data_IF_626376786197
#
_entry.id   IF_626376786197
#
_cell.length_a   1.000
_cell.length_b   1.000
_cell.length_c   1.000
_cell.angle_alpha   90.00
_cell.angle_beta   90.00
_cell.angle_gamma   90.00
#
_symmetry.space_group_name_H-M   'P 1'
#
loop_
_entity.id
_entity.type
_entity.pdbx_description
1 polymer ?
#
# COMPACT_ATOMS: atom_id res chain seq x y z
N UNK A 1 16.64 -2.36 -5.51
CA UNK A 1 16.02 -1.28 -5.70
C UNK A 1 16.81 -0.24 -5.23
N UNK A 2 17.42 0.02 -3.83
CA UNK A 2 17.89 1.25 -3.66
C UNK A 2 19.23 1.78 -4.68
N UNK A 3 19.45 0.85 -5.33
CA UNK A 3 21.22 0.88 -6.00
C UNK A 3 20.54 1.71 -7.69
N UNK A 4 19.37 1.80 -7.68
CA UNK A 4 18.58 2.15 -8.90
C UNK A 4 17.86 3.89 -8.46
N UNK A 5 18.03 4.07 -7.33
CA UNK A 5 17.68 5.68 -7.15
C UNK A 5 16.04 5.26 -7.03
N UNK A 6 15.61 4.20 -6.86
CA UNK A 6 13.87 3.89 -6.63
C UNK A 6 13.50 3.54 -5.65
N UNK A 7 12.57 3.44 -5.08
CA UNK A 7 11.83 2.99 -3.37
C UNK A 7 10.42 1.92 -4.22
N UNK A 8 10.30 0.91 -3.17
CA UNK A 8 8.86 0.48 -3.48
C UNK A 8 7.92 1.39 -2.91
N UNK A 9 6.82 0.81 -3.68
CA UNK A 9 5.45 1.39 -2.76
C UNK A 9 5.68 1.84 -1.08
N UNK A 10 6.19 1.12 -0.26
CA UNK A 10 6.17 0.20 1.15
C UNK A 10 6.53 1.48 1.45
N UNK A 11 5.45 2.59 2.42
CA UNK A 11 5.56 2.09 3.62
C UNK A 11 4.44 1.92 4.57
N UNK A 12 4.52 0.75 5.00
CA UNK A 12 2.88 -0.09 5.34
C UNK A 12 3.12 0.56 6.69
N UNK A 13 2.51 1.27 6.79
CA UNK A 13 1.87 1.51 8.49
C UNK A 13 2.98 1.40 9.43
N UNK A 14 3.56 2.29 9.55
CA UNK A 14 4.19 3.20 10.95
C UNK A 14 4.64 2.43 12.05
N UNK A 15 3.58 1.75 12.26
CA UNK A 15 3.33 1.30 13.92
C UNK A 15 3.47 -0.68 14.04
N UNK A 16 4.14 -0.66 12.94
CA UNK A 16 4.58 -2.68 12.46
C UNK A 16 6.43 -2.75 12.37
N UNK A 17 6.78 -2.58 13.30
CA UNK A 17 8.51 -3.38 12.58
C UNK A 17 8.01 -4.26 12.02
N UNK A 18 8.32 -5.39 11.17
CA UNK A 18 8.47 -6.38 10.26
C UNK A 18 7.30 -6.24 9.75
N UNK A 19 6.65 -5.43 9.33
CA UNK A 19 5.35 -5.62 8.36
C UNK A 19 5.83 -5.99 7.26
N UNK A 20 4.95 -6.94 6.40
CA UNK A 20 5.36 -7.30 4.98
C UNK A 20 4.67 -6.23 4.05
N UNK A 21 5.63 -6.40 2.70
CA UNK A 21 4.47 -5.70 1.99
C UNK A 21 3.12 -6.58 1.32
N UNK A 22 3.23 -7.44 1.04
CA UNK A 22 1.99 -8.52 0.68
C UNK A 22 1.23 -8.34 1.67
N UNK A 23 1.62 -8.55 2.99
CA UNK A 23 0.45 -8.27 4.02
C UNK A 23 -0.02 -7.14 4.00
N UNK A 24 0.45 -6.19 3.44
CA UNK A 24 -0.36 -5.17 3.32
C UNK A 24 -1.24 -4.66 2.48
N UNK A 25 -0.84 -5.51 0.96
CA UNK A 25 -1.95 -5.39 -0.17
C UNK A 25 -3.08 -6.28 0.30
N UNK A 26 -2.68 -7.40 1.20
CA UNK A 26 -3.69 -8.03 1.71
C UNK A 26 -4.95 -7.46 2.43
N UNK A 27 -4.14 -6.53 3.01
CA UNK A 27 -5.17 -5.70 4.25
C UNK A 27 -5.60 -4.51 3.51
N UNK A 28 -5.31 -4.14 2.34
CA UNK A 28 -5.69 -2.38 1.87
C UNK A 28 -4.68 -1.54 3.23
N UNK A 29 -3.55 -2.26 3.56
CA UNK A 29 -3.19 -0.83 4.18
C UNK A 29 -2.43 0.44 3.86
N UNK A 30 -3.27 1.55 4.04
CA UNK A 30 -2.22 2.68 3.57
C UNK A 30 -1.58 3.36 4.88
N UNK A 31 -1.74 3.18 6.15
CA UNK A 31 -0.75 3.76 7.02
C UNK A 31 -0.39 5.39 6.96
N UNK A 32 0.21 6.42 7.03
CA UNK A 32 0.15 7.40 7.07
C UNK A 32 0.57 8.13 5.73
N UNK A 33 0.70 6.92 4.43
CA UNK A 33 0.67 7.63 3.01
C UNK A 33 -0.33 8.61 2.40
N UNK A 34 0.37 9.43 2.00
CA UNK A 34 -0.70 10.97 1.78
C UNK A 34 -0.76 10.83 0.57
N UNK A 35 0.64 10.65 -0.30
CA UNK A 35 0.77 10.69 -1.57
C UNK A 35 0.52 9.73 -2.70
N UNK A 36 0.81 8.34 -1.99
CA UNK A 36 0.66 7.18 -2.55
C UNK A 36 -0.65 6.48 -2.50
N UNK A 37 -1.36 6.46 -0.86
CA UNK A 37 -2.52 5.08 -0.83
C UNK A 37 -2.04 4.79 -0.17
N UNK A 38 -3.50 3.30 -0.16
CA UNK A 38 -3.04 2.15 0.26
C UNK A 38 -1.79 1.46 -0.78
N UNK A 39 -1.67 0.37 0.08
CA UNK A 39 -0.72 -0.98 -0.97
C UNK A 39 -1.59 -1.61 -1.93
N UNK A 40 -1.77 -1.22 -3.07
CA UNK A 40 -2.79 -1.53 -3.87
C UNK A 40 -1.99 -2.43 -5.53
N UNK A 41 -2.72 -3.43 -5.61
CA UNK A 41 -2.36 -4.07 -7.03
C UNK A 41 -3.13 -4.93 -7.51
N UNK A 42 -3.89 -5.16 -9.05
CA UNK A 42 -4.69 -5.86 -9.65
C UNK A 42 -3.27 -6.86 -9.79
N UNK A 43 -2.02 -6.95 -9.80
CA UNK A 43 -1.24 -7.63 -10.63
C UNK A 43 -0.17 -8.43 -9.30
N UNK A 44 -0.86 -10.24 -9.09
CA UNK A 44 -0.76 -10.81 -8.09
C UNK A 44 -0.80 -12.46 -8.87
N UNK A 45 0.12 -12.97 -8.32
CA UNK A 45 -0.28 -14.89 -8.60
C UNK A 45 -0.93 -15.24 -7.06
N UNK A 46 -1.66 -15.53 -6.93
CA UNK A 46 -2.49 -16.49 -5.62
C UNK A 46 -3.28 -17.64 -6.01
N UNK A 47 -2.97 -18.41 -5.10
CA UNK A 47 -4.10 -19.50 -5.21
C UNK A 47 -6.01 -19.48 -4.14
N UNK A 48 -6.42 -20.15 -4.78
CA UNK A 48 -8.14 -19.69 -4.28
C UNK A 48 -9.12 -20.74 -4.30
N UNK A 49 -9.58 -21.00 -3.43
CA UNK A 49 -10.91 -22.00 -3.70
C UNK A 49 -11.72 -21.78 -4.35
N UNK A 50 -12.51 -22.09 -5.46
CA UNK A 50 -13.23 -21.30 -6.66
C UNK A 50 -14.76 -21.66 -5.97
N UNK A 51 -15.99 -21.17 -6.82
CA UNK A 51 -17.36 -21.75 -6.34
C UNK A 51 -17.48 -23.25 -6.62
N UNK A 52 -16.46 -24.15 -7.33
CA UNK A 52 -17.08 -25.13 -7.21
C UNK A 52 -16.49 -26.09 -6.63
N UNK A 53 -15.56 -25.41 -4.69
CA UNK A 53 -14.99 -25.97 -4.00
C UNK A 53 -13.33 -26.94 -4.43
N UNK A 54 -12.91 -26.44 -5.71
CA UNK A 54 -11.42 -26.89 -6.07
C UNK A 54 -10.64 -25.36 -6.01
N UNK A 55 -9.98 -26.14 -5.41
CA UNK A 55 -8.12 -25.06 -5.34
C UNK A 55 -7.33 -24.86 -6.81
N UNK A 56 -7.50 -23.50 -6.90
CA UNK A 56 -7.04 -23.11 -8.63
C UNK A 56 -6.04 -21.64 -7.83
N UNK A 57 -5.07 -21.62 -9.21
CA UNK A 57 -3.94 -20.86 -8.97
C UNK A 57 -4.53 -19.62 -10.29
N UNK A 58 -4.47 -18.32 -9.91
CA UNK A 58 -4.66 -17.75 -10.63
C UNK A 58 -3.37 -16.34 -10.96
N UNK A 59 -2.84 -16.77 -12.13
CA UNK A 59 -1.97 -15.56 -12.39
C UNK A 59 -2.67 -14.81 -13.20
N UNK A 60 -2.47 -13.68 -12.27
CA UNK A 60 -2.40 -12.19 -13.21
C UNK A 60 -1.52 -11.42 -12.57
N UNK A 61 -0.33 -11.68 -12.51
CA UNK A 61 0.88 -10.65 -12.17
C UNK A 61 1.44 -10.32 -13.55
N UNK A 62 1.28 -11.12 -14.91
CA UNK A 62 1.49 -10.46 -15.68
C UNK A 62 2.81 -10.82 -16.16
N UNK A 63 3.38 -11.78 -16.14
CA UNK A 63 4.49 -12.33 -16.16
C UNK A 63 4.26 -13.99 -16.84
N UNK A 64 4.95 -14.28 -18.18
CA UNK A 64 4.89 -15.52 -18.26
C UNK A 64 5.94 -16.34 -17.95
N UNK A 65 5.14 -17.61 -17.25
CA UNK A 65 6.05 -18.34 -16.30
C UNK A 65 5.51 -20.02 -16.58
N UNK A 66 4.94 -20.77 -17.74
CA UNK A 66 4.27 -21.42 -18.31
C UNK A 66 3.05 -21.42 -17.91
N UNK A 67 2.75 -22.47 -18.22
CA UNK A 67 0.88 -23.29 -18.46
C UNK A 67 0.16 -23.98 -17.12
N UNK A 68 0.92 -24.78 -16.73
CA UNK A 68 0.64 -26.00 -15.21
C UNK A 68 0.93 -25.16 -14.10
N UNK A 69 0.34 -25.17 -12.97
CA UNK A 69 0.83 -24.27 -11.81
C UNK A 69 1.93 -25.12 -11.51
N UNK A 70 2.77 -26.02 -11.54
CA UNK A 70 3.90 -26.75 -11.21
C UNK A 70 5.05 -25.60 -11.84
N UNK A 71 4.99 -25.54 -12.95
CA UNK A 71 5.94 -24.38 -13.93
C UNK A 71 6.10 -23.28 -13.70
N UNK A 72 4.34 -22.38 -13.35
CA UNK A 72 4.21 -21.30 -12.92
C UNK A 72 5.15 -21.05 -11.85
N UNK A 73 5.27 -21.75 -10.81
CA UNK A 73 5.52 -21.90 -9.30
C UNK A 73 7.44 -21.90 -9.11
N UNK A 74 7.61 -22.95 -10.10
CA UNK A 74 8.75 -23.14 -10.40
C UNK A 74 9.61 -22.27 -10.62
N UNK A 75 9.05 -21.75 -11.66
CA UNK A 75 9.80 -20.65 -12.66
C UNK A 75 9.81 -19.29 -12.17
N UNK A 76 9.09 -18.83 -11.66
CA UNK A 76 9.00 -17.62 -10.54
C UNK A 76 9.61 -18.31 -9.23
N UNK A 77 10.17 -18.70 -8.35
CA UNK A 77 10.97 -19.81 -7.68
C UNK A 77 12.79 -19.61 -8.24
N UNK A 78 12.29 -19.90 -9.21
CA UNK A 78 13.78 -19.88 -9.67
C UNK A 78 13.77 -18.73 -10.74
N UNK A 79 13.55 -18.03 -10.63
CA UNK A 79 13.77 -16.67 -11.02
C UNK A 79 13.85 -16.74 -12.99
N UNK A 80 12.99 -17.92 -13.46
CA UNK A 80 13.43 -18.12 -15.16
C UNK A 80 12.65 -17.73 -15.77
N UNK A 81 12.79 -16.38 -15.81
CA UNK A 81 12.14 -15.19 -16.60
C UNK A 81 13.13 -13.97 -17.53
N UNK A 82 12.54 -13.54 -17.88
CA UNK A 82 13.27 -12.03 -18.62
C UNK A 82 12.34 -11.03 -18.65
N UNK A 83 12.49 -10.03 -19.41
CA UNK A 83 12.04 -8.86 -19.65
C UNK A 83 10.85 -9.04 -20.56
N UNK A 84 11.68 -10.39 -21.60
CA UNK A 84 10.70 -10.12 -22.73
C UNK A 84 9.41 -11.46 -22.43
N UNK A 85 9.18 -11.73 -21.19
CA UNK A 85 8.27 -12.79 -20.35
C UNK A 85 7.78 -11.52 -19.72
N UNK A 86 7.76 -10.33 -19.68
CA UNK A 86 6.79 -9.51 -19.13
C UNK A 86 5.92 -8.80 -19.73
N UNK A 87 4.38 -8.62 -18.95
CA UNK A 87 3.39 -8.08 -19.86
C UNK A 87 2.93 -6.91 -19.40
N UNK A 88 2.39 -5.93 -19.86
CA UNK A 88 2.04 -4.63 -19.82
C UNK A 88 0.12 -4.78 -20.15
N UNK A 89 -0.01 -4.99 -19.20
CA UNK A 89 -1.73 -5.68 -19.05
C UNK A 89 -2.07 -3.46 -18.92
N UNK A 90 -3.82 -3.79 -18.83
CA UNK A 90 -4.67 -2.82 -18.96
C UNK A 90 -4.97 -2.81 -17.72
N UNK A 91 -3.85 -3.76 -15.95
CA UNK A 91 -3.85 -3.41 -14.93
C UNK A 91 -3.25 -2.89 -13.59
N UNK A 92 -3.41 -2.24 -12.83
CA UNK A 92 -3.06 -1.10 -12.47
C UNK A 92 -2.22 -2.17 -11.30
N UNK A 93 -0.48 -1.66 -11.31
CA UNK A 93 0.07 -1.70 -10.24
C UNK A 93 0.11 -1.00 -9.05
N UNK A 94 -0.40 0.10 -8.95
CA UNK A 94 -0.76 1.17 -7.92
C UNK A 94 -2.24 1.68 -7.59
N UNK A 95 -2.67 2.32 -6.98
CA UNK A 95 -3.30 3.42 -7.16
C UNK A 95 -3.15 4.50 -7.17
N UNK A 96 -3.99 4.89 -8.65
CA UNK A 96 -3.54 5.98 -9.39
C UNK A 96 -4.53 7.13 -9.17
N UNK A 97 -5.36 6.82 -8.58
CA UNK A 97 -6.71 7.73 -8.36
C UNK A 97 -6.98 8.19 -7.18
N UNK A 98 -5.70 7.51 -6.21
CA UNK A 98 -5.82 8.00 -4.81
C UNK A 98 -5.43 9.54 -4.74
N UNK A 99 -4.48 10.41 -5.46
CA UNK A 99 -4.44 11.34 -5.19
C UNK A 99 -5.60 12.70 -5.52
N UNK A 100 -6.14 11.89 -6.44
CA UNK A 100 -7.59 13.04 -6.65
C UNK A 100 -8.77 12.86 -5.76
N UNK A 101 -8.78 11.09 -5.03
CA UNK A 101 -9.61 11.54 -4.30
C UNK A 101 -9.39 11.59 -2.37
N UNK A 102 -7.96 12.01 -2.57
CA UNK A 102 -7.37 12.59 -0.82
C UNK A 102 -7.57 14.24 -0.93
N UNK A 103 -7.52 14.65 -2.13
CA UNK A 103 -7.94 16.04 -2.32
C UNK A 103 -9.35 16.69 -2.18
N UNK A 104 -9.98 15.81 -2.24
CA UNK A 104 -11.36 16.16 -2.38
C UNK A 104 -11.88 16.11 -1.02
N UNK A 105 -11.62 17.05 -0.60
CA UNK A 105 -11.99 17.35 1.72
C UNK A 105 -13.34 17.31 2.14
N UNK A 106 -14.52 17.79 0.95
CA UNK A 106 -15.69 17.63 1.07
C UNK A 106 -16.09 16.43 0.59
N UNK A 107 -15.93 15.07 0.14
CA UNK A 107 -16.51 14.38 -0.61
C UNK A 107 -17.17 13.60 0.98
N UNK A 108 -17.83 12.80 0.76
CA UNK A 108 -19.01 12.64 1.63
C UNK A 108 -18.35 11.11 2.13
N UNK A 109 -17.45 10.54 1.33
CA UNK A 109 -17.19 9.17 1.66
C UNK A 109 -15.17 9.63 1.91
N UNK A 110 -14.64 8.54 2.69
CA UNK A 110 -13.29 8.97 2.80
C UNK A 110 -12.51 8.32 2.04
N UNK A 111 -11.29 8.88 1.46
CA UNK A 111 -10.39 9.09 0.19
C UNK A 111 -10.02 7.76 0.03
N UNK A 112 -9.76 6.50 1.36
CA UNK A 112 -9.88 5.22 1.68
C UNK A 112 -9.98 4.41 3.24
N UNK A 113 -10.67 3.15 3.02
CA UNK A 113 -11.19 2.43 3.59
C UNK A 113 -11.02 1.04 2.82
N UNK A 114 -10.53 -0.01 4.11
CA UNK A 114 -10.41 -1.04 4.16
C UNK A 114 -11.55 -2.15 2.83
N UNK A 115 -13.15 -1.62 3.24
CA UNK A 115 -13.99 -2.56 2.54
C UNK A 115 -13.98 -1.62 1.81
N UNK A 116 -13.16 -0.86 0.66
CA UNK A 116 -13.36 -0.11 -0.69
C UNK A 116 -13.53 -0.86 -2.14
N UNK A 117 -15.02 -1.54 -2.25
CA UNK A 117 -15.23 -2.43 -3.30
C UNK A 117 -14.32 -2.15 -4.72
N UNK A 118 -13.66 -0.54 -4.78
CA UNK A 118 -13.01 -0.39 -5.96
C UNK A 118 -11.95 -0.81 -5.50
N UNK A 119 -11.45 -1.18 -4.61
CA UNK A 119 -10.25 -1.77 -4.19
C UNK A 119 -9.53 -2.87 -3.74
N UNK A 120 -10.68 -3.82 -3.81
CA UNK A 120 -10.80 -5.04 -3.97
C UNK A 120 -11.01 -6.22 -4.91
N UNK A 121 -9.48 -6.40 -5.40
CA UNK A 121 -8.83 -7.33 -6.29
C UNK A 121 -8.27 -8.20 -6.43
N UNK A 122 -8.04 -9.39 -6.42
CA UNK A 122 -7.16 -10.37 -6.18
C UNK A 122 -6.45 -10.41 -5.23
N UNK A 123 -5.38 -10.49 -4.61
CA UNK A 123 -4.93 -10.32 -3.43
C UNK A 123 -5.05 -8.73 -2.79
N UNK A 124 -5.10 -7.36 -3.52
CA UNK A 124 -5.53 -6.57 -3.32
C UNK A 124 -7.15 -6.75 -1.99
N UNK A 125 -7.14 -6.47 -0.48
CA UNK A 125 -7.83 -6.38 0.24
C UNK A 125 -8.47 -8.09 0.85
N UNK A 126 -7.97 -8.93 0.44
CA UNK A 126 -8.60 -10.79 0.23
C UNK A 126 -8.69 -10.81 1.74
N UNK A 127 -8.29 -10.00 2.78
CA UNK A 127 -8.52 -10.27 4.01
C UNK A 127 -8.30 -12.16 4.05
N UNK A 128 -7.27 -12.52 4.35
CA UNK A 128 -6.98 -14.40 4.55
C UNK A 128 -7.85 -15.54 3.10
N UNK A 129 -7.98 -14.31 2.70
CA UNK A 129 -9.12 -15.83 2.05
C UNK A 129 -8.62 -16.75 0.47
N UNK A 130 -7.27 -16.24 0.38
CA UNK A 130 -6.46 -16.97 -0.23
C UNK A 130 -5.22 -16.88 -0.44
N UNK A 131 -4.28 -17.75 -0.57
CA UNK A 131 -2.89 -17.84 -0.78
C UNK A 131 -2.37 -17.02 -1.86
N UNK A 132 -1.07 -16.12 -1.30
CA UNK A 132 -0.95 -14.94 -1.99
C UNK A 132 0.75 -15.69 -2.67
N UNK A 133 1.57 -15.80 -3.48
CA UNK A 133 2.64 -16.05 -3.61
C UNK A 133 3.80 -15.03 -4.46
N UNK A 134 3.18 -13.93 -5.21
CA UNK A 134 3.62 -12.86 -5.69
C UNK A 134 2.77 -11.57 -5.90
N UNK A 135 3.01 -10.72 -5.66
CA UNK A 135 2.61 -9.42 -6.09
C UNK A 135 3.29 -8.79 -7.30
N UNK A 136 3.15 -7.43 -7.91
CA UNK A 136 3.68 -6.94 -9.00
C UNK A 136 3.60 -5.36 -8.39
N UNK A 137 4.14 -4.91 -8.11
CA UNK A 137 4.06 -2.86 -8.05
C UNK A 137 4.61 -2.23 -8.35
N UNK A 138 4.01 -1.12 -8.78
CA UNK A 138 5.02 0.26 -9.37
C UNK A 138 6.47 0.51 -8.11
N UNK A 139 7.14 1.20 -8.66
CA UNK A 139 7.95 1.66 -8.18
C UNK A 139 8.17 3.26 -7.98
N UNK A 140 8.75 4.05 -6.64
CA UNK A 140 8.78 5.71 -6.88
C UNK A 140 9.82 5.51 -7.17
N UNK A 141 10.93 7.16 -7.80
CA UNK A 141 11.45 7.62 -7.53
C UNK A 141 11.95 8.08 -5.81
N UNK A 142 13.63 7.41 -5.64
CA UNK A 142 13.57 7.85 -4.22
C UNK A 142 13.84 9.34 -3.96
N UNK A 143 13.24 10.30 -2.73
CA UNK A 143 13.11 11.47 -2.58
C UNK A 143 15.25 11.62 -2.23
N UNK A 144 15.56 12.65 -3.06
CA UNK A 144 16.75 13.34 -3.05
C UNK A 144 17.09 13.91 -1.50
N UNK A 145 16.02 14.04 -0.82
CA UNK A 145 15.96 14.87 0.68
C UNK A 145 14.83 14.60 1.19
N UNK A 146 14.43 14.59 2.03
CA UNK A 146 13.38 14.58 2.99
C UNK A 146 13.20 15.28 3.88
N UNK A 147 12.43 15.68 4.31
CA UNK A 147 12.16 17.14 5.64
C UNK A 147 11.10 16.19 6.15
N UNK A 148 11.05 16.76 7.65
CA UNK A 148 9.77 15.97 8.88
C UNK A 148 10.00 17.23 9.48
N UNK A 149 8.32 18.15 9.39
CA UNK A 149 7.58 18.92 10.24
C UNK A 149 7.12 18.68 11.18
N UNK A 150 7.67 18.77 12.62
CA UNK A 150 6.47 18.49 13.71
C UNK A 150 5.98 19.85 13.97
N UNK A 151 4.42 19.64 13.86
CA UNK A 151 3.43 20.75 14.11
C UNK A 151 2.42 20.46 15.45
N UNK A 152 2.40 21.31 16.73
CA UNK A 152 1.56 21.52 17.77
C UNK A 152 1.27 22.51 17.88
N UNK A 153 -0.39 21.85 18.70
CA UNK A 153 -1.84 22.66 19.13
C UNK A 153 -2.34 22.30 20.00
N UNK A 154 -2.62 23.15 20.78
CA UNK A 154 -3.80 22.68 22.03
C UNK A 154 -5.53 22.90 20.91
N UNK A 155 -5.71 23.51 19.56
CA UNK A 155 -6.36 23.48 18.71
C UNK A 155 -6.57 22.55 18.11
N UNK A 156 -7.39 21.78 18.22
CA UNK A 156 -8.07 20.68 17.32
C UNK A 156 -8.57 20.89 15.90
N UNK A 157 -9.29 22.67 15.97
CA UNK A 157 -9.42 22.71 14.58
C UNK A 157 -8.48 23.24 13.88
N UNK A 158 -7.17 23.81 14.50
CA UNK A 158 -6.26 24.12 13.40
C UNK A 158 -5.62 23.08 12.55
N UNK A 159 -5.70 21.88 13.33
CA UNK A 159 -5.52 20.69 12.36
C UNK A 159 -5.74 20.16 10.98
N UNK A 160 -7.21 20.29 11.69
CA UNK A 160 -8.08 20.01 10.71
C UNK A 160 -8.17 21.00 9.82
N UNK A 161 -8.14 21.74 9.96
CA UNK A 161 -7.92 23.99 8.84
C UNK A 161 -6.41 23.24 7.95
N UNK A 162 -5.41 22.76 8.88
CA UNK A 162 -3.99 22.91 8.22
C UNK A 162 -4.18 21.16 6.96
N UNK A 163 -4.83 20.37 7.55
CA UNK A 163 -4.99 19.17 6.32
C UNK A 163 -5.84 19.58 5.37
N UNK A 164 -7.15 20.04 5.59
CA UNK A 164 -7.57 20.73 4.52
C UNK A 164 -7.10 21.52 3.53
N UNK A 165 -6.28 22.46 4.22
CA UNK A 165 -5.22 23.62 3.44
C UNK A 165 -4.72 22.68 2.14
N UNK A 166 -3.37 21.51 3.27
CA UNK A 166 -2.60 21.06 2.41
C UNK A 166 -3.45 20.21 1.34
N UNK A 167 -4.18 19.15 1.92
CA UNK A 167 -4.92 18.58 1.02
C UNK A 167 -5.07 19.43 -0.22
N UNK A 168 -6.00 20.30 -0.57
CA UNK A 168 -7.19 20.60 -1.55
C UNK A 168 -5.88 22.02 -2.08
N UNK A 169 -4.83 22.65 -1.83
CA UNK A 169 -4.76 23.77 -2.35
C UNK A 169 -2.71 23.41 -2.41
N UNK A 170 -2.06 22.75 -1.93
CA UNK A 170 -0.35 22.69 -2.05
C UNK A 170 -0.40 21.58 -3.34
N UNK A 171 0.44 22.22 -4.30
CA UNK A 171 0.94 21.89 -5.69
C UNK A 171 1.20 20.75 -5.32
N UNK A 172 2.18 20.17 -4.49
CA UNK A 172 2.50 18.99 -4.19
C UNK A 172 2.27 17.86 -3.12
N UNK A 173 1.93 17.23 -2.93
CA UNK A 173 1.33 16.47 -1.51
C UNK A 173 2.83 15.58 -0.73
N UNK A 174 2.59 15.94 0.56
CA UNK A 174 3.35 15.34 1.32
C UNK A 174 3.49 13.88 1.26
N UNK A 175 4.59 13.62 1.18
CA UNK A 175 4.82 11.56 1.21
C UNK A 175 4.19 10.65 2.04
N UNK A 176 3.97 11.54 3.74
CA UNK A 176 3.45 11.70 4.69
C UNK A 176 2.92 12.11 5.80
N UNK A 177 1.80 12.06 6.33
CA UNK A 177 0.93 12.91 7.34
C UNK A 177 0.22 12.18 8.33
N UNK A 178 0.67 12.35 9.42
CA UNK A 178 -0.31 11.61 10.74
C UNK A 178 -0.44 12.62 11.88
N UNK A 179 -1.59 12.57 11.97
CA UNK A 179 -2.68 13.00 13.74
C UNK A 179 -1.75 12.12 14.94
N UNK A 180 -1.32 13.03 15.98
CA UNK A 180 -1.09 11.66 16.71
C UNK A 180 -1.79 13.30 17.99
N UNK A 181 -2.64 12.41 19.09
CA UNK A 181 -3.38 12.97 19.63
C UNK A 181 -2.52 12.83 20.94
N UNK A 182 -2.35 13.44 22.37
CA UNK A 182 -1.39 13.64 23.46
C UNK A 182 -2.02 12.56 24.23
N UNK A 183 -3.04 11.73 24.19
CA UNK A 183 -3.37 10.33 24.74
C UNK A 183 -3.21 9.58 24.05
N UNK A 184 -3.07 9.24 23.12
CA UNK A 184 -1.93 7.90 22.33
C UNK A 184 -0.77 8.32 22.68
N UNK A 185 -0.19 9.03 22.64
CA UNK A 185 1.53 9.27 23.09
C UNK A 185 1.84 8.91 24.13
N UNK A 186 0.94 9.33 25.75
CA UNK A 186 1.01 8.95 26.92
C UNK A 186 0.55 7.55 26.55
N UNK A 187 -0.36 6.74 25.99
CA UNK A 187 -0.39 5.21 25.96
C UNK A 187 0.61 4.59 25.64
N UNK A 188 1.48 4.93 24.50
CA UNK A 188 2.65 4.03 23.78
C UNK A 188 3.55 4.21 24.96
N UNK A 189 3.41 5.64 25.46
CA UNK A 189 4.68 5.59 26.61
C UNK A 189 4.76 4.42 27.96
N UNK A 190 3.59 4.21 28.04
CA UNK A 190 3.31 3.22 29.24
C UNK A 190 2.99 1.72 28.41
N UNK A 191 2.44 1.59 27.45
CA UNK A 191 2.32 0.31 26.97
C UNK A 191 3.18 -0.21 25.49
N UNK A 192 3.73 0.52 24.78
CA UNK A 192 4.23 0.13 23.61
C UNK A 192 5.57 0.97 23.38
N UNK A 193 6.44 0.64 23.92
CA UNK A 193 7.68 1.21 24.52
C UNK A 193 8.74 1.38 22.82
N UNK A 194 8.31 0.05 21.71
CA UNK A 194 9.06 0.59 20.86
C UNK A 194 8.63 1.61 19.62
N UNK A 195 6.79 1.65 19.97
CA UNK A 195 6.45 2.79 18.94
C UNK A 195 6.77 4.34 19.81
N UNK A 196 6.89 3.97 21.18
CA UNK A 196 7.18 5.63 22.00
C UNK A 196 8.76 6.25 21.47
N UNK A 197 9.34 5.11 21.16
CA UNK A 197 10.77 5.72 20.67
C UNK A 197 11.04 5.99 19.42
N UNK A 198 10.23 5.72 18.58
CA UNK A 198 9.88 6.20 17.31
C UNK A 198 9.32 7.68 17.07
N UNK A 199 8.38 7.59 17.99
CA UNK A 199 7.57 9.19 18.19
C UNK A 199 8.73 10.22 18.57
#
# INVERSE_FOLDING_TARGET
MLSYGREPHSVIGSSCIGASIVGGVCNNSGGALVKRGPAYTELSLYAKINSKGKLILVNDIAIDLGETPKEILTNLQQRKYSENHIKFPDKLASDNEYQQRVRDVKADTPARFNSDGRRLFGASGCAGKIAVFAVRLDTYISPKRTQVFYVGTNNQDAFASIRKNILSNFKNLPISGEYLHRECYDAAKKYSKDTFIVI
#
